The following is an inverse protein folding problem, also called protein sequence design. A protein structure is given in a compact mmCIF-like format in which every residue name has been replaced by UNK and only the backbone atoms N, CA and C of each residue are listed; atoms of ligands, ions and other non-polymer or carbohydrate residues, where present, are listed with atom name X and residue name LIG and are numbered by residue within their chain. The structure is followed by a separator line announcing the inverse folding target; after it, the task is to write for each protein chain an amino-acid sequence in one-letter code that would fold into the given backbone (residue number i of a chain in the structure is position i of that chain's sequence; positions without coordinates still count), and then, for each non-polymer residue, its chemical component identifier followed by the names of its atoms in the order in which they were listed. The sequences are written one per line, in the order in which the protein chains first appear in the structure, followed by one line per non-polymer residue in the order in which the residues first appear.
data_IF_499367138486
#
_entry.id   IF_499367138486
#
_cell.length_a   1.000
_cell.length_b   1.000
_cell.length_c   1.000
_cell.angle_alpha   90.00
_cell.angle_beta   90.00
_cell.angle_gamma   90.00
#
_symmetry.space_group_name_H-M   'P 1'
#
loop_
_entity.id
_entity.type
_entity.pdbx_description
1 polymer ?
#
# COMPACT_ATOMS: atom_id res chain seq x y z
N UNK A 1 1.82 -20.97 53.46
CA UNK A 1 2.67 -19.79 53.93
C UNK A 1 2.41 -18.38 53.84
N UNK A 2 2.31 -18.04 54.79
CA UNK A 2 1.57 -16.51 54.81
C UNK A 2 2.72 -15.90 55.23
N UNK A 3 2.79 -14.49 55.09
CA UNK A 3 4.36 -13.32 55.27
C UNK A 3 3.57 -12.87 56.32
N UNK A 4 4.77 -12.77 57.28
CA UNK A 4 4.83 -12.70 58.68
C UNK A 4 4.32 -10.98 58.81
N UNK A 5 3.56 -10.45 60.05
CA UNK A 5 2.70 -9.27 59.95
C UNK A 5 3.61 -8.44 61.43
N UNK A 6 4.69 -8.00 61.45
CA UNK A 6 5.95 -7.72 62.21
C UNK A 6 6.43 -6.18 61.72
N UNK A 7 6.20 -5.87 60.16
CA UNK A 7 6.69 -4.78 59.93
C UNK A 7 5.71 -3.83 60.05
N UNK A 8 4.50 -3.41 60.40
CA UNK A 8 3.53 -2.54 61.05
C UNK A 8 3.64 -1.49 61.78
N UNK A 9 4.00 -1.73 63.20
CA UNK A 9 3.98 -1.54 64.29
C UNK A 9 5.00 -0.49 64.25
N UNK A 10 6.00 -0.26 63.70
CA UNK A 10 7.48 0.40 64.13
C UNK A 10 6.94 2.48 63.61
N UNK A 11 5.67 2.75 62.97
CA UNK A 11 5.31 4.00 62.28
C UNK A 11 4.38 4.67 62.97
N UNK A 12 3.82 4.01 63.96
CA UNK A 12 2.85 4.71 65.23
C UNK A 12 3.05 5.02 66.48
N UNK A 13 4.33 5.38 66.42
CA UNK A 13 4.52 5.70 68.01
C UNK A 13 5.65 7.47 67.76
N UNK A 14 5.49 8.15 66.94
CA UNK A 14 6.02 9.40 66.70
C UNK A 14 5.31 10.67 66.94
N UNK A 15 3.88 10.76 67.38
CA UNK A 15 3.13 11.93 67.17
C UNK A 15 2.45 12.07 68.71
N UNK A 16 2.96 12.70 69.72
CA UNK A 16 2.59 13.40 70.54
C UNK A 16 3.55 14.31 71.45
N UNK A 17 4.04 15.72 71.30
CA UNK A 17 4.16 16.62 71.91
C UNK A 17 4.44 17.60 71.86
N UNK A 18 3.58 18.76 71.46
CA UNK A 18 3.44 19.70 71.30
C UNK A 18 2.79 20.62 72.69
N UNK A 19 3.98 21.53 72.97
CA UNK A 19 3.49 22.29 74.08
C UNK A 19 3.65 23.46 73.37
N UNK A 20 2.36 24.49 74.25
CA UNK A 20 2.38 25.19 73.86
C UNK A 20 3.09 26.60 74.15
N UNK A 21 3.76 27.49 73.29
CA UNK A 21 4.27 28.68 73.40
C UNK A 21 4.32 29.77 72.57
N UNK A 22 3.49 30.88 73.35
CA UNK A 22 3.13 31.82 72.26
C UNK A 22 4.25 32.97 71.98
N UNK A 23 4.51 33.59 70.58
CA UNK A 23 5.64 34.45 70.52
C UNK A 23 4.97 35.76 70.55
N UNK A 24 5.76 36.69 71.06
CA UNK A 24 5.76 38.24 71.54
C UNK A 24 6.27 38.74 69.66
N UNK A 25 4.99 39.72 69.42
CA UNK A 25 5.35 40.28 68.44
C UNK A 25 6.36 41.15 68.54
N UNK A 26 7.51 41.17 67.53
CA UNK A 26 8.57 41.62 67.60
C UNK A 26 8.10 42.57 65.87
N UNK A 27 7.62 43.55 65.49
CA UNK A 27 8.13 44.08 64.13
C UNK A 27 9.16 44.55 63.47
N UNK A 28 9.56 43.34 62.71
CA UNK A 28 10.89 43.48 61.99
C UNK A 28 10.67 43.99 60.87
N UNK A 29 11.03 45.33 60.45
CA UNK A 29 10.87 46.11 59.10
C UNK A 29 11.57 44.51 58.56
N UNK A 30 11.41 44.00 57.74
CA UNK A 30 12.46 43.62 56.89
C UNK A 30 12.82 43.71 55.61
N UNK A 31 14.00 44.41 55.66
CA UNK A 31 14.98 45.16 54.41
C UNK A 31 15.06 44.25 53.48
N UNK A 32 14.58 44.24 52.36
CA UNK A 32 14.13 43.35 51.11
C UNK A 32 15.33 43.98 50.34
N UNK A 33 16.52 42.75 50.03
CA UNK A 33 17.50 43.21 49.38
C UNK A 33 17.48 42.81 48.13
N UNK A 34 17.69 44.34 47.51
CA UNK A 34 17.10 44.14 45.81
C UNK A 34 17.86 43.49 45.11
N UNK A 35 18.77 43.09 45.23
CA UNK A 35 20.11 41.72 44.72
C UNK A 35 19.15 40.56 44.47
N UNK A 36 18.67 40.16 45.98
CA UNK A 36 17.70 38.93 45.57
C UNK A 36 16.63 38.80 45.21
N UNK A 37 15.65 39.97 44.98
CA UNK A 37 14.75 40.01 44.12
C UNK A 37 14.43 40.07 42.50
N UNK A 38 16.04 40.70 42.09
CA UNK A 38 16.32 40.45 40.93
C UNK A 38 16.81 39.18 40.10
N UNK A 39 17.63 38.44 40.92
CA UNK A 39 18.01 37.07 40.40
C UNK A 39 16.53 35.95 40.53
N UNK A 40 15.74 35.95 41.43
CA UNK A 40 14.64 35.70 41.88
C UNK A 40 13.50 35.80 40.13
N UNK A 41 13.45 36.99 39.76
CA UNK A 41 12.88 37.34 38.46
C UNK A 41 13.67 36.70 37.52
N UNK A 42 15.74 36.79 37.12
CA UNK A 42 16.17 36.35 36.24
C UNK A 42 15.66 34.55 36.12
N UNK A 43 15.60 34.04 37.48
CA UNK A 43 15.21 32.45 37.65
C UNK A 43 14.19 32.16 37.00
N UNK A 44 12.74 32.83 37.96
CA UNK A 44 11.80 33.12 37.08
C UNK A 44 11.33 32.68 35.33
N UNK A 45 12.25 33.91 35.10
CA UNK A 45 12.02 34.55 33.33
C UNK A 45 12.37 33.19 32.86
N UNK A 46 13.88 31.97 33.40
CA UNK A 46 14.54 31.38 32.57
C UNK A 46 13.80 30.24 32.69
N UNK A 47 13.44 29.77 34.07
CA UNK A 47 12.11 28.66 34.12
C UNK A 47 10.77 28.92 33.28
N UNK A 48 9.86 29.97 32.91
CA UNK A 48 9.17 30.22 32.04
C UNK A 48 9.52 30.10 30.77
N UNK A 49 10.72 30.23 30.22
CA UNK A 49 11.30 30.21 28.86
C UNK A 49 11.72 28.99 28.48
N UNK A 50 12.28 28.07 29.67
CA UNK A 50 12.73 26.45 29.28
C UNK A 50 11.14 25.85 29.62
N UNK A 51 9.75 26.18 30.53
CA UNK A 51 8.68 25.62 30.30
C UNK A 51 8.29 25.46 28.76
N UNK A 52 8.28 27.04 28.44
CA UNK A 52 7.62 27.29 26.96
C UNK A 52 8.48 26.57 25.98
N UNK A 53 9.67 26.39 26.25
CA UNK A 53 10.56 25.58 24.93
C UNK A 53 10.01 24.20 24.98
N UNK A 54 9.90 23.69 26.09
CA UNK A 54 9.58 21.94 26.46
C UNK A 54 8.14 21.72 25.81
N UNK A 55 7.52 22.94 26.03
CA UNK A 55 6.36 22.67 25.73
C UNK A 55 6.09 23.12 24.24
N UNK A 56 6.36 24.11 23.44
CA UNK A 56 6.68 23.77 22.06
C UNK A 56 7.47 23.05 21.38
N UNK A 57 8.52 22.27 22.08
CA UNK A 57 9.58 21.04 21.97
C UNK A 57 8.39 19.57 21.46
N UNK A 58 7.33 19.76 22.91
CA UNK A 58 6.20 18.40 23.22
C UNK A 58 5.34 18.93 21.99
N UNK A 59 4.73 19.88 21.51
CA UNK A 59 3.89 20.06 20.81
C UNK A 59 4.18 19.75 19.23
N UNK A 60 6.00 19.87 19.07
CA UNK A 60 6.11 19.50 17.40
C UNK A 60 5.40 18.48 17.20
N UNK A 61 5.16 16.97 17.43
CA UNK A 61 4.99 16.24 16.85
C UNK A 61 3.33 16.54 16.58
N UNK A 62 2.69 17.09 17.48
CA UNK A 62 1.05 17.87 16.87
C UNK A 62 1.10 18.85 16.12
N UNK A 63 2.22 19.69 16.23
CA UNK A 63 2.35 21.09 14.65
C UNK A 63 3.54 20.30 13.70
N UNK A 64 3.91 19.41 14.16
CA UNK A 64 4.28 18.77 12.89
C UNK A 64 3.51 17.52 12.75
N UNK A 65 2.28 17.06 12.18
CA UNK A 65 1.26 15.87 11.79
C UNK A 65 1.84 16.20 10.60
N UNK A 66 3.27 15.45 10.30
CA UNK A 66 3.98 15.44 8.97
C UNK A 66 2.54 14.58 8.73
N UNK A 67 2.16 14.93 7.57
CA UNK A 67 1.07 14.07 6.32
C UNK A 67 1.75 12.97 6.85
N UNK A 68 1.14 11.81 7.34
CA UNK A 68 1.39 10.79 6.87
C UNK A 68 1.27 10.14 5.61
N UNK A 69 2.23 10.57 5.47
CA UNK A 69 2.58 10.42 3.54
C UNK A 69 1.50 9.57 3.01
N UNK A 70 0.59 10.76 2.60
CA UNK A 70 -0.64 9.56 2.05
C UNK A 70 -0.29 8.29 1.12
N UNK A 71 -0.32 7.54 1.60
CA UNK A 71 -0.17 5.88 1.78
C UNK A 71 -0.98 5.77 0.34
N UNK A 72 -1.33 6.33 -0.23
CA UNK A 72 -2.30 6.23 -1.62
C UNK A 72 -1.17 5.87 -2.55
N UNK A 73 -1.61 5.05 -3.41
CA UNK A 73 -0.89 4.53 -4.59
C UNK A 73 -0.79 5.72 -5.79
N UNK A 74 0.27 6.09 -6.54
CA UNK A 74 1.20 7.21 -6.99
C UNK A 74 0.17 7.80 -8.21
N UNK A 75 -0.83 6.64 -9.06
CA UNK A 75 -1.27 6.88 -10.35
C UNK A 75 -2.91 6.14 -9.97
N UNK A 76 -3.35 5.21 -8.90
CA UNK A 76 -4.75 5.12 -8.92
C UNK A 76 -5.20 5.58 -7.66
N UNK A 77 -4.35 6.18 -7.10
CA UNK A 77 -4.64 6.93 -5.42
C UNK A 77 -5.44 5.62 -4.50
N UNK A 78 -4.80 4.23 -5.01
CA UNK A 78 -5.47 3.33 -3.75
C UNK A 78 -4.52 3.41 -2.43
N UNK A 79 -5.30 3.06 -1.73
CA UNK A 79 -4.72 2.62 -0.32
C UNK A 79 -5.22 1.53 0.24
N UNK A 80 -4.29 0.70 0.95
CA UNK A 80 -4.44 -0.26 1.73
C UNK A 80 -5.23 -0.30 3.30
N UNK A 81 -6.46 -0.41 3.01
CA UNK A 81 -7.62 -0.02 3.65
C UNK A 81 -8.39 -1.25 3.47
N UNK A 82 -8.71 -2.60 2.53
CA UNK A 82 -9.03 -3.84 2.20
C UNK A 82 -8.59 -4.47 3.00
N UNK A 83 -9.00 -5.10 4.54
CA UNK A 83 -8.59 -6.38 4.61
C UNK A 83 -9.24 -7.68 4.69
N UNK A 84 -8.19 -8.60 3.90
CA UNK A 84 -8.22 -10.06 3.14
C UNK A 84 -7.97 -11.13 4.12
N UNK A 85 -8.97 -12.00 4.01
CA UNK A 85 -8.20 -13.22 4.62
C UNK A 85 -7.62 -13.89 3.84
N UNK A 86 -6.20 -14.16 3.82
CA UNK A 86 -5.47 -15.42 2.99
C UNK A 86 -5.67 -16.97 3.59
N UNK A 87 -5.85 -17.44 1.97
CA UNK A 87 -6.25 -19.29 2.70
C UNK A 87 -4.92 -19.84 2.27
N UNK A 88 -4.77 -21.22 2.71
CA UNK A 88 -4.20 -21.77 1.83
C UNK A 88 -4.09 -22.61 1.16
N UNK A 89 -5.65 -22.88 0.49
CA UNK A 89 -6.00 -23.64 -0.71
C UNK A 89 -7.46 -22.78 -1.02
N UNK A 90 -7.85 -22.58 -2.39
CA UNK A 90 -8.93 -21.27 -2.87
C UNK A 90 -9.18 -22.17 -4.08
N UNK A 91 -10.41 -22.33 -4.81
CA UNK A 91 -10.71 -22.08 -6.14
C UNK A 91 -9.92 -22.51 -6.85
N UNK A 92 -8.69 -21.41 -6.88
CA UNK A 92 -7.37 -21.41 -8.22
C UNK A 92 -6.66 -22.38 -7.70
N UNK A 93 -6.91 -24.14 -6.96
CA UNK A 93 -6.22 -25.10 -6.83
C UNK A 93 -7.27 -26.11 -6.25
N UNK A 94 -8.56 -25.94 -6.84
CA UNK A 94 -9.24 -27.36 -6.83
C UNK A 94 -8.49 -28.37 -7.80
N UNK A 95 -8.76 -29.87 -7.53
CA UNK A 95 -8.63 -30.45 -8.01
C UNK A 95 -9.70 -31.06 -9.39
N UNK A 96 -10.75 -30.26 -9.69
CA UNK A 96 -11.52 -30.18 -10.72
C UNK A 96 -10.48 -29.05 -11.69
N UNK A 97 -9.91 -30.10 -12.82
CA UNK A 97 -8.91 -28.89 -13.54
C UNK A 97 -9.80 -28.23 -14.25
N UNK A 98 -11.38 -28.24 -14.65
CA UNK A 98 -11.78 -27.82 -16.06
C UNK A 98 -12.22 -26.61 -15.11
N UNK A 99 -12.84 -26.33 -13.88
CA UNK A 99 -13.22 -25.36 -12.97
C UNK A 99 -12.02 -24.16 -12.90
N UNK A 100 -10.54 -24.80 -12.14
CA UNK A 100 -9.60 -24.29 -12.38
C UNK A 100 -8.92 -23.42 -13.37
N UNK A 101 -9.16 -24.07 -14.77
CA UNK A 101 -8.56 -23.31 -16.03
C UNK A 101 -9.50 -22.76 -16.44
N UNK A 102 -11.07 -22.59 -16.05
CA UNK A 102 -11.59 -21.42 -16.37
C UNK A 102 -11.44 -20.13 -15.95
N UNK A 103 -11.27 -20.62 -13.98
CA UNK A 103 -10.93 -19.42 -13.39
C UNK A 103 -9.32 -18.56 -13.20
N UNK A 104 -8.75 -19.42 -14.05
CA UNK A 104 -7.39 -18.92 -14.49
C UNK A 104 -7.23 -18.13 -15.86
N UNK A 105 -8.25 -18.58 -16.61
CA UNK A 105 -8.37 -18.05 -18.11
C UNK A 105 -8.93 -16.43 -17.84
N UNK A 106 -9.87 -16.31 -16.61
CA UNK A 106 -10.75 -15.09 -16.38
C UNK A 106 -9.47 -14.19 -16.09
N UNK A 107 -8.26 -14.32 -15.10
CA UNK A 107 -7.63 -13.45 -15.31
C UNK A 107 -6.39 -12.67 -16.59
N UNK A 108 -7.55 -11.82 -16.78
CA UNK A 108 -7.06 -11.05 -17.89
C UNK A 108 -6.17 -9.83 -17.77
N UNK A 109 -4.93 -9.57 -18.56
CA UNK A 109 -4.18 -8.66 -17.82
C UNK A 109 -4.64 -7.43 -19.38
N UNK A 110 -5.79 -7.97 -20.07
CA UNK A 110 -6.07 -6.83 -21.10
C UNK A 110 -6.94 -5.54 -20.09
N UNK A 111 -7.94 -5.17 -19.16
CA UNK A 111 -7.90 -3.99 -18.76
C UNK A 111 -6.74 -3.08 -18.49
N UNK A 112 -5.68 -3.85 -17.92
CA UNK A 112 -4.90 -3.21 -17.51
C UNK A 112 -3.71 -2.27 -18.64
N UNK A 113 -4.30 -2.46 -19.76
CA UNK A 113 -3.65 -1.58 -21.03
C UNK A 113 -4.37 -0.37 -21.21
N UNK A 114 -4.02 0.66 -20.27
CA UNK A 114 -4.46 1.92 -21.18
C UNK A 114 -3.72 3.16 -21.53
N UNK A 115 -4.60 4.16 -22.27
CA UNK A 115 -4.04 4.98 -22.58
C UNK A 115 -4.13 6.47 -21.84
N UNK A 116 -2.99 6.57 -21.63
CA UNK A 116 -2.83 8.27 -20.72
C UNK A 116 -2.38 9.19 -21.60
N UNK A 117 -2.74 10.65 -21.37
CA UNK A 117 -2.69 11.68 -21.96
C UNK A 117 -1.26 12.15 -21.78
N UNK A 118 -0.90 12.66 -22.66
CA UNK A 118 0.50 13.22 -22.33
C UNK A 118 0.73 14.50 -21.33
N UNK A 119 -0.16 15.00 -20.88
CA UNK A 119 -0.49 15.92 -19.71
C UNK A 119 0.07 15.06 -18.54
N UNK A 120 -0.93 13.98 -18.53
CA UNK A 120 -0.82 13.23 -16.98
C UNK A 120 0.63 12.41 -17.40
N UNK A 121 0.97 12.10 -18.33
CA UNK A 121 2.35 11.22 -18.48
C UNK A 121 3.90 12.66 -18.23
N UNK A 122 3.36 13.56 -18.03
CA UNK A 122 4.51 14.61 -17.87
C UNK A 122 4.29 14.97 -16.52
N UNK A 123 3.27 14.96 -15.89
CA UNK A 123 2.95 15.28 -14.45
C UNK A 123 3.36 14.00 -13.73
N UNK A 124 3.05 13.05 -14.08
CA UNK A 124 3.82 12.11 -13.29
C UNK A 124 4.84 11.53 -13.80
N UNK A 125 5.69 12.43 -14.64
CA UNK A 125 7.20 12.08 -14.98
C UNK A 125 7.28 10.48 -15.42
N UNK A 126 5.84 9.96 -16.69
CA UNK A 126 6.55 8.75 -16.91
C UNK A 126 7.52 8.73 -18.61
N UNK A 127 7.63 7.78 -18.55
CA UNK A 127 8.66 7.30 -19.50
C UNK A 127 7.90 7.76 -20.68
N UNK A 128 8.59 8.02 -21.90
CA UNK A 128 7.91 8.26 -23.24
C UNK A 128 7.35 6.27 -23.76
N UNK A 129 6.05 6.23 -24.33
CA UNK A 129 5.98 5.01 -24.57
C UNK A 129 5.28 5.32 -26.01
N UNK A 130 4.69 3.74 -26.56
CA UNK A 130 4.26 3.98 -27.65
C UNK A 130 2.75 4.58 -27.98
N UNK A 131 2.68 5.52 -29.23
CA UNK A 131 1.73 6.39 -28.76
C UNK A 131 0.31 5.47 -29.05
N UNK A 132 -0.94 5.90 -28.98
CA UNK A 132 -2.24 5.20 -28.92
C UNK A 132 -2.86 5.48 -30.33
N UNK A 133 -2.99 4.46 -31.08
CA UNK A 133 -2.99 4.56 -32.29
C UNK A 133 -4.24 5.30 -33.01
N UNK A 134 -5.47 5.94 -31.86
CA UNK A 134 -6.87 6.32 -32.21
C UNK A 134 -6.40 7.37 -31.31
N UNK A 135 -5.19 7.94 -30.76
CA UNK A 135 -5.17 9.21 -30.21
C UNK A 135 -3.54 9.77 -30.07
N UNK A 136 -2.92 10.49 -31.45
CA UNK A 136 -1.74 10.51 -31.08
C UNK A 136 -1.21 10.96 -29.85
N UNK A 137 -2.31 12.18 -29.01
CA UNK A 137 -2.31 12.95 -27.83
C UNK A 137 -1.92 12.08 -26.52
N UNK A 138 -1.80 10.56 -26.56
CA UNK A 138 -1.93 9.75 -25.67
C UNK A 138 -0.87 8.54 -25.94
N UNK A 139 -0.43 8.08 -24.61
CA UNK A 139 0.62 7.23 -25.02
C UNK A 139 0.09 5.36 -24.00
N UNK A 140 0.08 4.73 -24.80
CA UNK A 140 0.15 3.25 -24.29
C UNK A 140 0.76 2.52 -22.88
N UNK A 141 0.55 2.42 -21.91
CA UNK A 141 0.63 1.80 -20.93
C UNK A 141 0.17 0.11 -20.27
N UNK A 142 0.97 -0.51 -19.49
CA UNK A 142 0.55 -1.92 -18.89
C UNK A 142 0.47 -0.95 -17.35
N UNK A 143 -0.81 -1.49 -16.83
CA UNK A 143 -0.15 -1.33 -15.03
C UNK A 143 0.18 -2.77 -14.55
N UNK A 144 1.21 -2.75 -13.69
CA UNK A 144 1.76 -4.00 -13.07
C UNK A 144 0.85 -4.17 -12.78
N UNK A 145 0.05 -4.56 -11.43
CA UNK A 145 -1.09 -5.54 -10.93
C UNK A 145 -1.97 -6.40 -11.92
N UNK A 146 -1.82 -5.75 -13.34
CA UNK A 146 -2.73 -6.53 -14.33
C UNK A 146 -1.76 -7.05 -15.04
N UNK A 147 0.13 -6.34 -15.27
CA UNK A 147 1.08 -7.25 -15.99
C UNK A 147 1.56 -8.50 -14.63
N UNK A 148 1.39 -8.47 -13.56
CA UNK A 148 1.56 -9.51 -12.43
C UNK A 148 0.24 -10.53 -12.58
N UNK A 149 -0.98 -10.46 -12.98
CA UNK A 149 -1.87 -11.32 -13.41
C UNK A 149 -1.58 -12.06 -14.63
N UNK A 150 -1.30 -11.43 -15.50
CA UNK A 150 -0.91 -11.83 -17.09
C UNK A 150 0.34 -12.91 -16.59
N UNK A 151 1.24 -12.90 -16.03
CA UNK A 151 2.31 -13.24 -15.67
C UNK A 151 2.02 -14.60 -14.94
N UNK A 152 0.82 -14.85 -14.13
CA UNK A 152 0.21 -15.82 -13.24
C UNK A 152 -0.64 -16.67 -14.13
N UNK A 153 -1.11 -16.28 -14.87
CA UNK A 153 -2.01 -16.93 -16.21
C UNK A 153 -1.12 -17.55 -16.93
N UNK A 154 -0.08 -17.18 -17.75
CA UNK A 154 1.10 -17.60 -18.34
C UNK A 154 1.61 -18.93 -17.93
N UNK A 155 1.89 -18.52 -16.51
CA UNK A 155 2.79 -19.78 -15.65
C UNK A 155 1.62 -20.82 -15.40
N UNK A 156 0.66 -20.53 -15.25
CA UNK A 156 -0.32 -21.65 -15.03
C UNK A 156 -0.48 -22.93 -16.25
N UNK A 157 -0.30 -21.96 -17.18
CA UNK A 157 -0.92 -22.06 -18.81
C UNK A 157 0.63 -23.10 -19.06
N UNK A 158 1.45 -22.79 -18.75
CA UNK A 158 2.91 -23.78 -19.08
C UNK A 158 3.23 -24.68 -17.72
N UNK A 159 2.49 -24.99 -16.78
CA UNK A 159 2.47 -26.06 -16.04
C UNK A 159 1.61 -27.08 -16.45
N UNK A 160 0.10 -26.60 -16.69
CA UNK A 160 -0.88 -27.41 -16.86
C UNK A 160 -0.51 -27.98 -18.23
N UNK A 161 0.38 -27.58 -19.16
CA UNK A 161 0.49 -28.02 -20.16
C UNK A 161 1.53 -29.13 -20.15
N UNK A 162 3.10 -28.79 -19.19
CA UNK A 162 3.76 -29.94 -18.94
C UNK A 162 3.19 -30.66 -18.37
N UNK A 163 2.38 -30.71 -17.64
CA UNK A 163 1.62 -32.07 -16.50
C UNK A 163 0.75 -32.83 -17.24
N UNK A 164 -0.08 -32.29 -18.16
CA UNK A 164 -1.25 -32.64 -18.99
C UNK A 164 -0.55 -33.70 -19.94
N UNK A 165 1.12 -33.42 -20.42
CA UNK A 165 1.87 -34.20 -21.83
C UNK A 165 1.25 -33.06 -22.70
N UNK A 166 0.90 -32.33 -22.65
CA UNK A 166 0.19 -31.14 -24.12
C UNK A 166 1.51 -31.02 -24.94
N UNK A 167 1.17 -30.59 -26.14
CA UNK A 167 2.13 -29.39 -26.66
C UNK A 167 2.87 -28.39 -26.39
N UNK A 168 3.99 -27.71 -25.98
CA UNK A 168 3.74 -26.87 -25.16
C UNK A 168 3.66 -25.29 -26.17
N UNK A 169 2.76 -24.50 -26.27
CA UNK A 169 2.46 -23.21 -26.63
C UNK A 169 3.58 -22.10 -26.39
N UNK A 170 3.51 -22.34 -24.90
CA UNK A 170 4.81 -20.89 -24.49
C UNK A 170 6.11 -21.06 -24.37
N UNK A 171 6.96 -19.84 -25.23
CA UNK A 171 8.46 -20.01 -25.08
C UNK A 171 9.06 -20.63 -23.81
N UNK A 172 9.45 -21.43 -23.18
CA UNK A 172 10.36 -21.49 -21.75
C UNK A 172 11.12 -19.76 -21.58
N UNK A 173 11.73 -19.17 -22.54
CA UNK A 173 12.10 -18.13 -22.19
C UNK A 173 10.96 -16.92 -22.09
N UNK A 174 10.05 -17.49 -22.56
CA UNK A 174 8.32 -16.21 -21.72
C UNK A 174 8.34 -16.80 -20.46
N UNK A 175 7.73 -18.44 -20.50
CA UNK A 175 8.27 -18.48 -18.70
C UNK A 175 8.83 -17.77 -17.55
N UNK A 176 10.25 -17.98 -18.36
CA UNK A 176 11.32 -17.58 -16.91
C UNK A 176 11.20 -15.95 -17.08
N UNK A 177 10.63 -15.09 -18.25
CA UNK A 177 10.24 -13.50 -18.16
C UNK A 177 9.29 -13.46 -16.81
N UNK A 178 8.40 -14.15 -17.40
CA UNK A 178 7.30 -13.70 -15.87
C UNK A 178 7.89 -14.03 -14.78
N UNK A 179 8.54 -15.31 -14.52
CA UNK A 179 9.24 -15.89 -12.74
C UNK A 179 9.88 -14.53 -12.65
N UNK A 180 10.23 -14.15 -13.38
CA UNK A 180 11.71 -12.97 -13.16
C UNK A 180 10.64 -11.06 -12.99
N UNK A 181 9.97 -11.55 -13.85
CA UNK A 181 9.00 -10.07 -13.34
C UNK A 181 8.14 -10.34 -11.98
N UNK A 182 7.63 -11.01 -11.81
CA UNK A 182 7.16 -11.71 -10.16
C UNK A 182 8.09 -11.40 -9.17
N UNK A 183 9.61 -12.34 -9.40
CA UNK A 183 10.67 -12.06 -8.43
C UNK A 183 10.72 -10.67 -8.02
N UNK A 184 10.73 -9.95 -9.46
CA UNK A 184 11.30 -8.26 -9.33
C UNK A 184 10.06 -7.46 -8.16
N UNK A 185 8.73 -7.62 -8.45
CA UNK A 185 7.65 -7.02 -8.17
C UNK A 185 7.78 -7.56 -6.66
N UNK A 186 7.72 -8.67 -5.65
CA UNK A 186 8.18 -9.85 -4.77
C UNK A 186 8.96 -8.17 -3.80
N UNK A 187 10.26 -8.50 -4.82
CA UNK A 187 11.03 -7.48 -4.14
C UNK A 187 11.15 -6.31 -3.79
N UNK A 188 10.41 -5.70 -5.26
CA UNK A 188 10.08 -4.44 -4.92
C UNK A 188 9.21 -4.07 -4.00
N UNK A 189 7.93 -4.93 -3.43
CA UNK A 189 7.13 -4.55 -2.39
C UNK A 189 8.03 -4.66 -0.92
N UNK A 190 8.51 -5.56 -0.90
CA UNK A 190 9.32 -5.93 0.37
C UNK A 190 8.70 -5.86 1.94
N UNK A 191 7.27 -6.84 1.57
CA UNK A 191 6.58 -7.42 2.24
C UNK A 191 6.57 -8.10 3.49
N UNK A 192 6.98 -7.43 4.63
CA UNK A 192 7.73 -7.54 6.13
C UNK A 192 6.50 -8.22 7.46
N UNK A 193 5.04 -8.09 6.38
CA UNK A 193 4.12 -9.13 7.33
C UNK A 193 4.31 -10.09 7.48
N UNK A 194 4.69 -10.61 9.04
CA UNK A 194 5.10 -11.92 9.65
C UNK A 194 3.72 -12.82 9.37
N UNK A 195 3.92 -14.12 8.65
CA UNK A 195 3.40 -15.21 8.54
C UNK A 195 3.69 -16.42 9.32
N UNK A 196 2.73 -16.67 10.21
CA UNK A 196 2.64 -17.63 11.29
C UNK A 196 2.78 -18.68 10.38
N UNK A 197 3.64 -19.88 11.42
CA UNK A 197 3.89 -21.21 10.57
C UNK A 197 2.67 -22.18 11.47
N UNK A 198 1.90 -23.03 10.91
CA UNK A 198 1.10 -23.91 11.50
C UNK A 198 1.31 -24.80 12.20
N UNK A 199 0.46 -25.57 12.86
CA UNK A 199 0.64 -27.00 13.72
C UNK A 199 0.51 -28.45 13.33
N UNK A 200 -0.03 -28.25 11.99
CA UNK A 200 -0.24 -29.21 11.04
C UNK A 200 1.14 -30.03 10.73
N UNK A 201 1.02 -30.43 9.81
CA UNK A 201 2.18 -31.60 9.48
C UNK A 201 2.19 -32.17 8.16
N UNK A 202 2.62 -31.35 7.08
CA UNK A 202 3.64 -30.18 7.17
C UNK A 202 3.09 -29.01 7.53
N UNK A 203 3.61 -27.59 8.17
CA UNK A 203 2.60 -26.40 8.48
C UNK A 203 2.79 -25.51 7.50
N UNK A 204 1.15 -25.32 7.32
CA UNK A 204 0.81 -24.20 6.44
C UNK A 204 1.43 -22.55 7.11
N UNK A 205 1.60 -22.06 6.12
CA UNK A 205 2.09 -20.59 6.80
C UNK A 205 0.68 -19.53 6.27
N UNK A 206 0.59 -18.46 7.44
CA UNK A 206 -0.56 -17.43 7.36
C UNK A 206 -1.90 -17.90 6.68
N UNK A 207 -2.39 -19.17 6.79
CA UNK A 207 -3.75 -19.03 6.58
C UNK A 207 -4.41 -18.68 7.70
N UNK A 208 -5.36 -18.19 7.08
CA UNK A 208 -6.59 -17.15 7.99
C UNK A 208 -6.01 -16.35 8.61
N UNK A 209 -4.99 -15.62 8.11
CA UNK A 209 -4.08 -14.12 8.34
C UNK A 209 -5.19 -13.32 7.78
N UNK A 210 -5.54 -12.08 8.28
CA UNK A 210 -5.66 -10.86 7.44
C UNK A 210 -4.57 -9.89 7.23
N UNK A 211 -5.00 -9.56 5.84
CA UNK A 211 -4.10 -8.44 5.44
C UNK A 211 -4.80 -7.51 4.64
N UNK A 212 -4.25 -6.11 5.48
CA UNK A 212 -4.56 -5.25 4.30
C UNK A 212 -4.09 -4.51 2.97
N UNK A 213 -5.31 -4.68 2.26
CA UNK A 213 -4.56 -5.42 0.69
C UNK A 213 -5.26 -3.42 0.27
N UNK A 214 -5.03 -3.53 -0.98
CA UNK A 214 -5.41 -2.39 -1.90
C UNK A 214 -6.83 -3.14 -2.65
N UNK A 215 -7.55 -2.44 -2.64
CA UNK A 215 -9.08 -2.65 -3.57
C UNK A 215 -8.79 -2.48 -4.87
N UNK A 216 -8.55 -3.89 -5.75
CA UNK A 216 -8.33 -4.34 -7.06
C UNK A 216 -9.65 -3.96 -7.82
N UNK A 217 -10.75 -3.61 -6.89
CA UNK A 217 -11.75 -2.98 -8.60
C UNK A 217 -11.87 -1.91 -8.21
N UNK A 218 -10.97 -0.84 -7.53
CA UNK A 218 -10.81 0.40 -7.60
C UNK A 218 -9.68 0.64 -8.58
N UNK A 219 -8.57 -0.47 -8.70
CA UNK A 219 -7.63 -0.47 -9.65
C UNK A 219 -8.63 -1.02 -11.64
N UNK A 220 -9.25 -1.66 -10.88
CA UNK A 220 -9.62 -1.92 -12.38
C UNK A 220 -10.62 -1.20 -12.66
N UNK A 221 -11.41 -0.07 -12.10
CA UNK A 221 -12.27 1.00 -12.58
C UNK A 221 -11.25 1.88 -12.65
N UNK A 222 -9.95 2.45 -12.49
CA UNK A 222 -9.21 3.37 -12.77
C UNK A 222 -9.06 2.84 -14.54
N UNK A 223 -8.48 1.97 -14.51
CA UNK A 223 -8.03 0.87 -15.68
C UNK A 223 -8.83 1.38 -16.73
N UNK A 224 -10.18 0.60 -16.25
CA UNK A 224 -10.91 0.95 -17.23
C UNK A 224 -11.37 1.85 -17.99
N UNK A 225 -11.60 3.40 -16.96
CA UNK A 225 -11.72 4.63 -17.21
C UNK A 225 -10.58 4.71 -18.09
N UNK A 226 -9.84 4.04 -18.77
CA UNK A 226 -8.85 4.81 -19.38
C UNK A 226 -8.01 3.51 -20.41
N UNK A 227 -8.99 3.12 -20.48
CA UNK A 227 -8.58 1.98 -21.49
C UNK A 227 -8.13 1.88 -22.54
N UNK A 228 -7.37 1.20 -22.79
CA UNK A 228 -6.60 1.39 -24.65
C UNK A 228 -7.34 0.87 -25.20
N UNK A 229 -8.64 0.39 -24.86
CA UNK A 229 -9.35 -1.06 -25.58
C UNK A 229 -8.74 -1.97 -25.89
N UNK A 230 -7.64 -2.83 -25.94
CA UNK A 230 -6.41 -3.57 -25.87
C UNK A 230 -7.00 -4.97 -25.51
N UNK A 231 -6.99 -6.31 -26.70
CA UNK A 231 -6.89 -7.20 -26.85
C UNK A 231 -6.19 -7.77 -26.62
N UNK A 232 -5.30 -9.35 -26.35
CA UNK A 232 -4.37 -10.17 -27.01
C UNK A 232 -4.59 -10.71 -27.47
N UNK A 233 -3.33 -10.99 -28.36
CA UNK A 233 -3.23 -12.04 -30.05
C UNK A 233 -4.15 -13.22 -29.79
N UNK A 234 -4.48 -13.89 -28.60
CA UNK A 234 -5.27 -15.37 -28.70
C UNK A 234 -6.61 -14.40 -29.45
N UNK A 235 -7.44 -13.73 -28.67
CA UNK A 235 -8.70 -13.20 -29.09
C UNK A 235 -8.71 -12.28 -30.15
N UNK A 236 -7.55 -11.69 -30.61
CA UNK A 236 -7.50 -10.35 -31.81
C UNK A 236 -6.34 -10.85 -32.45
N UNK A 237 -6.24 -11.97 -33.16
CA UNK A 237 -5.12 -12.15 -34.00
C UNK A 237 -4.62 -11.21 -35.37
N UNK A 238 -3.65 -11.28 -35.81
CA UNK A 238 -3.20 -10.25 -36.91
C UNK A 238 -2.33 -9.04 -36.06
N UNK A 239 -2.23 -7.67 -36.91
CA UNK A 239 -1.89 -6.80 -36.66
C UNK A 239 -1.62 -6.22 -35.46
N UNK A 240 -1.21 -5.75 -34.54
CA UNK A 240 -0.70 -4.72 -33.35
C UNK A 240 -2.07 -4.12 -33.50
N UNK A 241 -1.84 -3.08 -34.34
CA UNK A 241 -3.18 -1.90 -34.49
C UNK A 241 -4.68 -2.96 -34.43
N UNK A 242 -4.92 -3.91 -34.75
CA UNK A 242 -6.45 -4.31 -34.20
C UNK A 242 -6.74 -4.93 -33.13
N UNK A 243 -5.82 -4.68 -32.10
CA UNK A 243 -5.95 -5.34 -31.12
C UNK A 243 -5.96 -3.95 -30.13
N UNK A 244 -6.30 -2.90 -30.41
CA UNK A 244 -7.31 -1.68 -30.03
C UNK A 244 -8.08 -0.75 -30.13
N UNK A 245 -8.81 -2.46 -30.66
CA UNK A 245 -10.22 -1.78 -32.00
C UNK A 245 -11.01 -2.04 -30.64
N UNK A 246 -11.44 -2.71 -29.79
CA UNK A 246 -12.65 -3.16 -29.42
C UNK A 246 -12.86 -2.73 -27.88
N UNK A 247 -12.93 -1.95 -27.70
CA UNK A 247 -13.68 -1.52 -25.98
C UNK A 247 -14.23 -2.38 -25.38
N UNK A 248 -13.99 -2.87 -24.15
CA UNK A 248 -14.69 -3.45 -23.24
C UNK A 248 -16.53 -3.31 -23.63
N UNK A 249 -16.54 -1.84 -23.24
CA UNK A 249 -18.22 -1.20 -23.34
C UNK A 249 -18.79 -1.26 -24.24
N UNK A 250 -18.23 -2.05 -25.83
CA UNK A 250 -18.70 -2.42 -26.76
C UNK A 250 -18.47 -1.22 -27.73
N UNK A 251 -17.51 -0.37 -27.63
CA UNK A 251 -17.06 1.08 -28.04
C UNK A 251 -16.35 0.29 -29.21
N UNK A 252 -16.37 0.42 -30.71
CA UNK A 252 -15.20 0.48 -31.65
C UNK A 252 -15.01 1.42 -32.01
N UNK A 253 -13.43 1.82 -31.51
CA UNK A 253 -12.56 2.69 -31.67
C UNK A 253 -11.83 3.18 -33.28
N UNK A 254 -12.16 2.08 -34.12
CA UNK A 254 -11.59 2.32 -35.33
C UNK A 254 -12.57 2.42 -36.63
N UNK A 255 -12.73 4.33 -36.98
CA UNK A 255 -13.47 4.57 -38.03
C UNK A 255 -12.53 3.28 -39.34
N UNK A 256 -14.15 2.77 -39.97
CA UNK A 256 -13.60 1.86 -41.02
C UNK A 256 -13.03 2.68 -42.44
N UNK A 257 -11.17 1.58 -42.36
CA UNK A 257 -10.57 2.69 -43.36
C UNK A 257 -11.47 2.05 -44.90
N UNK A 258 -12.68 1.55 -45.08
CA UNK A 258 -13.14 0.94 -45.97
C UNK A 258 -13.62 2.60 -46.97
N UNK A 259 -13.89 3.77 -46.21
CA UNK A 259 -14.56 4.69 -46.84
C UNK A 259 -13.46 6.05 -47.64
N UNK A 260 -12.21 5.55 -47.77
CA UNK A 260 -11.36 6.71 -47.72
C UNK A 260 -10.51 5.90 -49.23
N UNK A 261 -10.33 4.65 -48.96
CA UNK A 261 -9.28 4.49 -50.44
C UNK A 261 -10.24 4.26 -51.82
N UNK A 262 -11.95 4.29 -51.99
CA UNK A 262 -12.05 4.25 -53.52
C UNK A 262 -12.05 5.75 -54.06
N UNK A 263 -11.07 6.76 -53.89
CA UNK A 263 -11.09 7.78 -54.43
C UNK A 263 -9.59 8.59 -54.84
N UNK A 264 -9.00 7.30 -55.75
CA UNK A 264 -7.51 7.44 -55.91
C UNK A 264 -6.87 6.30 -56.44
N UNK A 265 -7.19 6.18 -57.94
CA UNK A 265 -6.43 5.51 -58.91
C UNK A 265 -7.46 6.31 -59.91
#
# INVERSE_FOLDING_TARGET
MAPDTKEYDVLQRQSTEWSDEEPESSSSTRHVNPWKSSITLVTAIFLAFSLAVNVLLSMRPFLTSTSQGDCRSEFAGLQRDVPVQIYQSTEYTSDNITAVTELWERLSGDPGVVALSQNYVQEKRLPHALRFPWDEDKGVYLLQGFHDLHCLRTLFRYVMYTDLGLPQRIAVSHALHCLDQLRQEVVCNANDAPRYAGFQDPPGTGAGQVRMCRDWHKLEKWALERTACFKHEDEVPGPMIERFKSCPDGRILWPSRDATDSDGA
#
